data_IF_594415625223
#
_entry.id   IF_594415625223
#
_cell.length_a   1.000
_cell.length_b   1.000
_cell.length_c   1.000
_cell.angle_alpha   90.00
_cell.angle_beta   90.00
_cell.angle_gamma   90.00
#
_symmetry.space_group_name_H-M   'P 1'
#
loop_
_entity.id
_entity.type
_entity.pdbx_description
1 polymer ?
#
# COMPACT_ATOMS: atom_id res chain seq x y z
N UNK A 1 6.20 -12.65 3.94
CA UNK A 1 5.51 -12.49 3.12
C UNK A 1 4.03 -11.80 2.72
N UNK A 2 3.07 -12.66 3.96
CA UNK A 2 1.94 -12.01 4.06
C UNK A 2 1.72 -10.88 4.73
N UNK A 3 3.01 -10.05 5.67
CA UNK A 3 2.96 -9.00 6.26
C UNK A 3 3.19 -7.65 4.99
N UNK A 4 4.21 -8.04 4.15
CA UNK A 4 4.17 -7.19 3.00
C UNK A 4 2.80 -6.67 2.72
N UNK A 5 2.38 -7.74 1.78
CA UNK A 5 1.00 -7.55 1.39
C UNK A 5 -0.16 -6.73 2.10
N UNK A 6 -0.31 -7.35 3.04
CA UNK A 6 -1.00 -6.71 4.22
C UNK A 6 -0.94 -4.89 4.49
N UNK A 7 0.85 -5.15 4.86
CA UNK A 7 0.85 -3.63 4.58
C UNK A 7 0.80 -2.64 3.16
N UNK A 8 0.81 -3.33 1.81
CA UNK A 8 0.45 -2.35 0.74
C UNK A 8 -0.99 -2.59 0.70
N UNK A 9 -2.16 -3.07 1.19
CA UNK A 9 -3.21 -2.87 0.92
C UNK A 9 -3.84 -2.03 1.88
N UNK A 10 -3.55 -2.13 3.35
CA UNK A 10 -3.82 -1.17 3.93
C UNK A 10 -3.04 0.53 4.21
N UNK A 11 -1.93 0.80 3.46
CA UNK A 11 -1.24 1.71 2.77
C UNK A 11 -2.71 2.13 1.63
N UNK A 12 -2.74 1.62 0.54
CA UNK A 12 -3.49 1.86 -0.70
C UNK A 12 -5.34 1.94 0.14
N UNK A 13 -5.88 1.26 1.10
CA UNK A 13 -7.30 2.01 1.73
C UNK A 13 -7.05 3.58 2.36
N UNK A 14 -5.76 3.59 2.95
CA UNK A 14 -5.80 4.73 3.84
C UNK A 14 -5.24 6.09 2.74
N UNK A 15 -4.58 5.52 1.94
CA UNK A 15 -4.80 6.84 0.46
C UNK A 15 -5.65 7.04 0.59
N UNK A 16 -6.81 6.13 -0.22
CA UNK A 16 -8.01 6.13 -0.43
C UNK A 16 -8.59 7.12 0.57
N UNK A 17 -8.69 6.80 1.63
CA UNK A 17 -9.78 7.14 2.63
C UNK A 17 -9.12 8.88 2.91
N UNK A 18 -7.83 9.25 2.66
CA UNK A 18 -7.16 10.36 2.46
C UNK A 18 -8.03 10.96 1.65
N UNK A 19 -8.09 10.72 -0.25
CA UNK A 19 -8.80 10.93 -1.09
C UNK A 19 -10.50 10.77 -0.99
N UNK A 20 -11.32 10.23 0.16
CA UNK A 20 -12.60 10.29 -0.02
C UNK A 20 -12.73 11.29 0.73
N UNK A 21 -11.95 11.60 1.97
CA UNK A 21 -11.91 12.85 2.87
C UNK A 21 -12.08 14.27 2.06
N UNK A 22 -11.28 14.12 1.21
CA UNK A 22 -11.30 15.50 0.02
C UNK A 22 -12.93 15.21 -1.03
N UNK A 23 -12.89 14.10 -1.88
CA UNK A 23 -14.16 13.59 -2.39
C UNK A 23 -14.99 13.33 -1.60
N UNK A 24 -15.35 13.15 -0.23
CA UNK A 24 -16.70 12.98 0.30
C UNK A 24 -17.61 14.32 0.38
N UNK A 25 -17.37 15.36 -0.25
CA UNK A 25 -18.02 16.46 -1.07
C UNK A 25 -18.92 15.72 -1.68
N UNK A 26 -18.37 14.54 -2.99
CA UNK A 26 -18.95 14.73 -4.35
C UNK A 26 -19.81 13.19 -5.05
N UNK A 27 -19.93 12.22 -3.97
CA UNK A 27 -20.33 10.97 -4.50
C UNK A 27 -20.61 10.20 -3.00
N UNK A 28 -21.65 10.16 -2.70
CA UNK A 28 -22.32 8.65 -2.47
C UNK A 28 -22.40 7.51 -2.99
N UNK A 29 -22.06 6.73 -2.82
CA UNK A 29 -21.52 5.53 -3.75
C UNK A 29 -22.14 4.10 -2.85
N UNK A 30 -23.15 3.75 -3.79
CA UNK A 30 -24.10 2.77 -3.27
C UNK A 30 -22.96 1.35 -3.63
N UNK A 31 -23.09 0.80 -2.46
CA UNK A 31 -22.80 -0.95 -2.91
C UNK A 31 -21.26 -1.60 -2.96
N UNK A 32 -21.21 -2.50 -1.83
CA UNK A 32 -20.13 -3.37 -1.68
C UNK A 32 -19.34 -3.88 -2.66
N UNK A 33 -19.74 -4.27 -3.63
CA UNK A 33 -19.07 -4.55 -5.22
C UNK A 33 -17.77 -3.64 -5.91
N UNK A 34 -18.58 -1.98 -5.68
CA UNK A 34 -17.61 -1.33 -6.22
C UNK A 34 -16.36 -1.04 -5.74
N UNK A 35 -15.98 -0.91 -4.25
CA UNK A 35 -15.00 -0.51 -3.68
C UNK A 35 -13.66 -1.52 -3.92
N UNK A 36 -13.74 -2.29 -4.28
CA UNK A 36 -12.72 -3.12 -4.56
C UNK A 36 -11.92 -2.84 -6.21
N UNK A 37 -12.79 -3.19 -7.14
CA UNK A 37 -12.23 -2.46 -8.61
C UNK A 37 -12.01 -1.38 -8.33
N UNK A 38 -12.73 -0.19 -7.76
CA UNK A 38 -11.86 1.38 -7.42
C UNK A 38 -11.01 0.83 -6.58
N UNK A 39 -10.67 0.52 -6.11
CA UNK A 39 -9.57 0.43 -4.98
C UNK A 39 -8.32 0.10 -5.57
N UNK A 40 -8.59 -1.32 -6.92
CA UNK A 40 -7.80 -1.81 -8.11
C UNK A 40 -7.63 -0.39 -8.73
N UNK A 41 -8.26 0.23 -9.75
CA UNK A 41 -7.92 1.24 -10.26
C UNK A 41 -6.83 2.31 -9.68
N UNK A 42 -7.71 2.66 -8.57
CA UNK A 42 -6.37 3.52 -7.46
C UNK A 42 -5.35 2.97 -6.96
N UNK A 43 -5.21 1.73 -6.98
CA UNK A 43 -3.64 1.34 -7.06
C UNK A 43 -3.31 0.22 -7.55
N UNK A 44 -2.94 0.24 -8.71
CA UNK A 44 -2.48 -0.79 -9.75
C UNK A 44 -1.66 -1.36 -9.73
N UNK A 45 -0.52 -0.98 -8.46
CA UNK A 45 0.58 -1.25 -8.25
C UNK A 45 0.50 -2.73 -7.16
N UNK A 46 -0.53 -2.88 -6.72
CA UNK A 46 -0.71 -4.00 -5.58
C UNK A 46 -1.02 -5.04 -7.10
N UNK A 47 -1.61 -5.02 -8.05
CA UNK A 47 -2.05 -5.95 -8.91
C UNK A 47 -0.95 -6.71 -9.42
N UNK A 48 0.78 -6.15 -8.95
CA UNK A 48 1.66 -6.58 -9.67
C UNK A 48 2.56 -7.53 -8.96
N UNK A 49 2.40 -9.20 -9.15
CA UNK A 49 2.29 -10.10 -8.68
C UNK A 49 4.25 -10.23 -8.28
N UNK A 50 4.87 -9.28 -8.68
CA UNK A 50 6.55 -9.12 -8.55
C UNK A 50 7.02 -7.96 -7.51
N UNK A 51 6.28 -6.91 -7.51
CA UNK A 51 5.78 -6.04 -6.58
C UNK A 51 6.94 -6.08 -5.07
N UNK A 52 6.94 -6.86 -4.20
CA UNK A 52 7.91 -7.47 -3.26
C UNK A 52 9.01 -7.33 -3.34
N UNK A 53 9.65 -7.90 -4.75
CA UNK A 53 11.07 -7.78 -5.59
C UNK A 53 11.71 -6.57 -5.22
N UNK A 54 10.98 -5.01 -5.41
CA UNK A 54 10.99 -3.91 -5.51
C UNK A 54 11.74 -3.66 -3.81
N UNK A 55 11.18 -4.20 -2.73
CA UNK A 55 11.50 -4.20 -1.24
C UNK A 55 12.20 -5.30 -0.35
N UNK A 56 12.35 -6.74 -1.18
CA UNK A 56 13.25 -7.39 -0.65
C UNK A 56 14.31 -8.45 -1.88
N UNK A 57 15.24 -8.24 -1.37
CA UNK A 57 16.03 -9.27 -1.83
C UNK A 57 15.95 -10.60 -1.76
N UNK A 58 16.58 -11.22 -3.21
CA UNK A 58 16.19 -12.92 -3.00
C UNK A 58 16.94 -13.58 -2.02
N UNK A 59 17.98 -13.09 -1.12
CA UNK A 59 18.69 -13.59 -0.26
C UNK A 59 17.34 -13.76 0.53
N UNK A 60 16.90 -12.76 1.22
CA UNK A 60 16.49 -12.22 2.95
C UNK A 60 15.01 -13.30 2.11
N UNK A 61 14.53 -13.22 1.32
CA UNK A 61 13.14 -14.25 0.79
C UNK A 61 13.10 -15.15 0.43
N UNK A 62 14.92 -15.86 0.25
CA UNK A 62 14.88 -17.52 0.38
C UNK A 62 15.39 -17.75 1.49
N UNK A 63 15.46 -17.09 2.86
CA UNK A 63 16.32 -17.25 3.95
C UNK A 63 15.40 -18.44 4.41
N UNK A 64 15.73 -19.18 5.62
CA UNK A 64 15.04 -19.70 6.64
C UNK A 64 14.32 -18.95 7.47
N UNK A 65 14.76 -17.68 7.86
CA UNK A 65 14.45 -16.70 8.57
C UNK A 65 12.81 -16.39 8.26
N UNK A 66 12.57 -15.90 6.77
CA UNK A 66 11.27 -15.84 6.85
C UNK A 66 10.27 -16.74 6.65
N UNK A 67 10.27 -17.77 6.49
CA UNK A 67 9.69 -19.06 6.76
C UNK A 67 9.01 -18.89 8.17
N UNK A 68 9.84 -18.43 9.27
CA UNK A 68 9.89 -18.99 10.94
C UNK A 68 9.45 -17.70 11.24
N UNK A 69 9.44 -16.60 10.48
CA UNK A 69 9.36 -15.09 11.01
C UNK A 69 8.48 -13.96 10.38
N UNK A 70 8.25 -12.87 10.73
CA UNK A 70 8.35 -11.45 10.17
C UNK A 70 9.86 -11.43 9.70
N UNK A 71 9.71 -10.95 8.51
CA UNK A 71 11.33 -10.21 8.25
C UNK A 71 10.81 -8.61 7.28
N UNK A 72 11.66 -7.73 7.71
CA UNK A 72 11.19 -6.29 6.97
C UNK A 72 12.19 -6.40 6.26
N UNK A 73 11.41 -5.50 4.99
CA UNK A 73 12.33 -5.13 3.49
C UNK A 73 14.09 -5.13 3.58
N UNK A 74 14.58 -4.60 2.91
CA UNK A 74 16.51 -5.11 3.21
C UNK A 74 16.39 -3.83 1.92
N UNK A 75 15.60 -3.87 0.74
CA UNK A 75 16.01 -2.97 -0.21
C UNK A 75 15.70 -1.44 -0.16
N UNK A 76 14.54 -1.66 0.48
CA UNK A 76 13.64 -0.01 0.54
C UNK A 76 12.75 -0.49 1.82
N UNK A 77 12.75 0.69 3.03
CA UNK A 77 11.22 0.50 3.42
C UNK A 77 9.91 0.77 2.95
N UNK A 78 9.22 -0.24 3.66
CA UNK A 78 7.81 -0.01 3.14
C UNK A 78 6.56 1.88 3.19
N UNK A 79 6.24 1.83 2.39
CA UNK A 79 5.33 2.93 2.13
C UNK A 79 4.95 3.85 3.78
N UNK A 80 5.29 4.65 4.10
CA UNK A 80 5.05 5.14 5.11
C UNK A 80 3.43 6.29 4.51
N UNK A 81 2.60 6.60 5.70
CA UNK A 81 1.41 7.39 5.19
C UNK A 81 2.12 8.50 5.65
N UNK A 82 2.78 9.04 7.09
CA UNK A 82 3.26 10.30 7.80
C UNK A 82 4.34 10.86 6.56
N UNK A 83 5.32 9.66 6.01
CA UNK A 83 5.95 11.12 4.77
C UNK A 83 5.04 10.98 3.61
N UNK A 84 4.05 11.18 3.55
CA UNK A 84 3.18 11.11 2.42
C UNK A 84 2.41 12.63 3.12
N UNK A 85 1.99 12.27 4.10
CA UNK A 85 1.44 13.90 4.61
C UNK A 85 2.28 14.90 4.56
N UNK A 86 3.66 14.78 4.69
CA UNK A 86 4.77 15.65 5.07
C UNK A 86 4.70 16.25 3.57
N UNK A 87 4.93 15.14 2.35
CA UNK A 87 5.28 15.58 1.00
C UNK A 87 3.87 15.97 0.71
N UNK A 88 2.72 15.75 1.20
CA UNK A 88 1.61 16.65 0.62
C UNK A 88 1.47 18.01 0.72
N UNK A 89 2.29 18.02 2.68
CA UNK A 89 1.65 19.70 2.81
C UNK A 89 2.75 20.59 2.52
N UNK A 90 4.19 19.75 1.87
CA UNK A 90 4.96 21.05 1.51
C UNK A 90 4.56 21.23 -0.09
N UNK A 91 4.24 19.94 -0.84
CA UNK A 91 3.62 20.55 -2.26
C UNK A 91 2.26 21.36 -2.60
N UNK A 92 1.64 22.13 -1.38
CA UNK A 92 0.94 22.51 -1.09
C UNK A 92 1.34 24.14 -0.63
N UNK A 93 2.21 24.32 -0.38
CA UNK A 93 2.88 25.79 0.04
C UNK A 93 3.24 26.04 -1.73
#
# INVERSE_FOLDING_TARGET
MTYFWVQMVHFGIRSMASLITTAKLWIEVEGEKGDFGRFLLLNPYIAKSDLWSEYYSKQVMMSKEVKEAMVLPDKKPLPNLVTQDLVDKIRMR
#
